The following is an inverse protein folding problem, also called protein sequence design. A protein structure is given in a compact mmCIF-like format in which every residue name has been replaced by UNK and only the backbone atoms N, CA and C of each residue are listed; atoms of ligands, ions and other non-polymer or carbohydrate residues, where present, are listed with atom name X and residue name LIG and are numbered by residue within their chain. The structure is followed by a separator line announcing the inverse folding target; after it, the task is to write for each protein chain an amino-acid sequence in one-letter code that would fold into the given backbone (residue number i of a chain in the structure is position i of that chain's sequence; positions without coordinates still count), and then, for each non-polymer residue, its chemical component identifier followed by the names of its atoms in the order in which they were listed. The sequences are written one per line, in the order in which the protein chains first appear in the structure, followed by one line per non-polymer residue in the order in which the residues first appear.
data_IF_054335847178
#
_entry.id   IF_054335847178
#
_cell.length_a   1.000
_cell.length_b   1.000
_cell.length_c   1.000
_cell.angle_alpha   90.00
_cell.angle_beta   90.00
_cell.angle_gamma   90.00
#
_symmetry.space_group_name_H-M   'P 1'
#
loop_
_entity.id
_entity.type
_entity.pdbx_description
1 polymer ?
#
# COMPACT_ATOMS: atom_id res chain seq x y z
N UNK A 1 0.60 3.14 9.05
CA UNK A 1 0.85 1.71 9.88
C UNK A 1 1.75 1.15 8.45
N UNK A 2 1.33 0.91 7.53
CA UNK A 2 1.64 0.34 6.63
C UNK A 2 3.47 0.91 6.25
N UNK A 3 3.33 2.43 6.37
CA UNK A 3 4.71 3.00 5.91
C UNK A 3 5.35 2.78 7.20
N UNK A 4 5.02 2.57 8.70
CA UNK A 4 5.96 1.93 9.43
C UNK A 4 6.40 1.32 9.79
N UNK A 5 5.87 -0.10 8.99
CA UNK A 5 6.45 -1.83 8.73
C UNK A 5 6.79 -1.21 7.61
N UNK A 6 6.61 -0.47 6.63
CA UNK A 6 7.35 -0.64 5.19
C UNK A 6 9.29 0.18 5.56
N UNK A 7 8.98 0.84 6.50
CA UNK A 7 10.18 1.87 7.15
C UNK A 7 10.97 1.12 7.99
N UNK A 8 10.28 -0.06 8.55
CA UNK A 8 10.92 -0.69 9.31
C UNK A 8 12.03 -2.14 8.92
N UNK A 9 11.10 -2.39 7.75
CA UNK A 9 11.32 -3.68 6.58
C UNK A 9 12.72 -3.16 5.83
N UNK A 10 12.80 -2.10 5.62
CA UNK A 10 14.04 -0.88 4.61
C UNK A 10 15.12 -0.63 5.36
N UNK A 11 14.70 -0.37 7.01
CA UNK A 11 15.70 0.95 7.39
C UNK A 11 16.25 -0.24 8.75
N UNK A 12 14.89 -0.70 9.27
CA UNK A 12 15.47 -1.33 10.88
C UNK A 12 15.57 -2.19 11.43
N UNK A 13 15.17 -3.07 10.18
CA UNK A 13 15.22 -5.25 10.60
C UNK A 13 16.44 -5.66 9.67
N UNK A 14 16.90 -6.83 10.35
CA UNK A 14 17.70 -7.78 9.08
C UNK A 14 16.07 -8.15 9.05
N UNK A 15 17.16 -9.32 7.75
CA UNK A 15 16.35 -10.53 7.14
C UNK A 15 15.58 -11.47 7.84
N UNK A 16 16.44 -12.45 9.11
CA UNK A 16 16.05 -12.90 10.07
C UNK A 16 14.85 -12.38 10.75
N UNK A 17 14.78 -10.78 11.31
CA UNK A 17 14.43 -9.82 11.79
C UNK A 17 12.87 -10.16 11.13
N UNK A 18 12.80 -9.18 10.02
CA UNK A 18 11.78 -9.71 9.41
C UNK A 18 10.96 -10.72 8.62
N UNK A 19 11.70 -12.15 8.43
CA UNK A 19 11.45 -13.25 8.42
C UNK A 19 10.52 -13.66 9.95
N UNK A 20 10.38 -13.34 11.17
CA UNK A 20 10.44 -13.68 11.94
C UNK A 20 8.96 -12.77 12.36
N UNK A 21 8.77 -11.34 11.84
CA UNK A 21 7.79 -10.39 11.82
C UNK A 21 6.82 -10.93 10.63
N UNK A 22 7.29 -11.13 9.69
CA UNK A 22 6.41 -11.75 8.16
C UNK A 22 5.48 -13.01 9.22
N UNK A 23 5.73 -13.42 10.12
CA UNK A 23 5.29 -15.22 10.48
C UNK A 23 4.30 -15.23 11.35
N UNK A 24 5.04 -14.05 12.86
CA UNK A 24 4.16 -13.33 13.73
C UNK A 24 2.53 -12.60 13.19
N UNK A 25 2.51 -11.77 11.71
CA UNK A 25 2.01 -10.88 10.88
C UNK A 25 0.90 -12.32 10.65
N UNK A 26 1.44 -13.24 10.14
CA UNK A 26 0.56 -13.98 9.15
C UNK A 26 -0.39 -14.76 10.40
N UNK A 27 0.69 -15.44 11.30
CA UNK A 27 -0.52 -15.85 12.54
C UNK A 27 -1.75 -14.75 13.38
N UNK A 28 -1.15 -13.51 13.37
CA UNK A 28 -2.19 -12.61 13.58
C UNK A 28 -2.48 -12.80 15.16
N UNK A 29 -1.48 -13.18 16.01
CA UNK A 29 -2.04 -14.07 17.23
C UNK A 29 -0.94 -13.05 17.99
N UNK A 30 -1.67 -13.00 19.13
CA UNK A 30 -1.14 -11.77 20.42
C UNK A 30 0.08 -12.56 20.70
N UNK A 31 -0.11 -14.11 21.03
CA UNK A 31 1.16 -14.79 21.61
C UNK A 31 2.35 -15.15 20.35
N UNK A 32 2.37 -14.28 19.30
CA UNK A 32 3.49 -14.27 18.55
C UNK A 32 4.34 -12.95 18.95
N UNK A 33 3.99 -11.92 19.99
CA UNK A 33 4.64 -10.86 20.78
C UNK A 33 5.76 -11.69 21.15
N UNK A 34 5.73 -13.26 21.70
CA UNK A 34 6.67 -13.67 22.66
C UNK A 34 7.71 -14.03 21.76
N UNK A 35 7.82 -14.47 20.52
CA UNK A 35 8.60 -15.04 19.93
C UNK A 35 9.48 -13.97 18.94
N UNK A 36 8.95 -12.42 18.83
CA UNK A 36 9.42 -11.41 18.08
C UNK A 36 11.10 -10.95 18.96
N UNK A 37 11.62 -10.48 18.37
CA UNK A 37 13.05 -9.41 19.15
C UNK A 37 12.20 -7.92 19.62
N UNK A 38 12.65 -7.34 20.57
CA UNK A 38 12.22 -6.59 21.49
C UNK A 38 12.18 -5.34 20.83
N UNK A 39 12.99 -5.01 19.67
CA UNK A 39 12.44 -3.99 18.23
C UNK A 39 11.52 -4.26 17.19
N UNK A 40 10.72 -5.20 17.24
CA UNK A 40 9.87 -5.56 16.30
C UNK A 40 8.62 -5.71 17.46
N UNK A 41 8.36 -6.06 18.58
CA UNK A 41 6.74 -6.55 19.57
C UNK A 41 6.73 -5.20 19.65
N UNK A 42 6.90 -3.82 19.61
CA UNK A 42 5.97 -2.65 19.87
C UNK A 42 5.40 -2.51 18.28
N UNK A 43 6.22 -2.87 17.37
CA UNK A 43 5.48 -2.53 15.81
C UNK A 43 4.34 -3.32 15.59
N UNK A 44 4.52 -4.94 16.03
CA UNK A 44 3.77 -5.93 16.10
C UNK A 44 2.34 -5.56 16.93
N UNK A 45 2.68 -4.96 18.01
CA UNK A 45 1.78 -4.79 18.73
C UNK A 45 1.03 -3.64 18.54
N UNK A 46 1.29 -2.49 17.76
CA UNK A 46 0.42 -1.25 17.32
C UNK A 46 -0.08 -2.23 15.96
N UNK A 47 0.22 -3.41 15.67
CA UNK A 47 -0.55 -3.99 14.29
C UNK A 47 -1.75 -4.53 14.91
N UNK A 48 -1.80 -5.45 16.30
CA UNK A 48 -2.97 -6.17 16.89
C UNK A 48 -4.09 -4.89 17.40
N UNK A 49 -3.44 -3.79 18.11
CA UNK A 49 -4.13 -3.33 18.60
C UNK A 49 -5.45 -2.31 17.96
N UNK A 50 -4.59 -2.12 16.49
CA UNK A 50 -5.32 -1.39 15.99
C UNK A 50 -6.17 -2.06 14.64
N UNK A 51 -6.28 -3.46 14.60
CA UNK A 51 -6.71 -4.20 13.96
C UNK A 51 -7.93 -4.35 15.41
N UNK A 52 -7.88 -4.75 16.30
CA UNK A 52 -9.03 -4.70 17.09
C UNK A 52 -9.65 -3.18 17.16
N UNK A 53 -8.76 -2.54 17.43
CA UNK A 53 -9.45 -1.34 17.48
C UNK A 53 -11.07 -1.03 16.34
N UNK A 54 -10.17 -1.40 15.05
CA UNK A 54 -11.28 -1.50 13.60
C UNK A 54 -12.47 -2.77 13.92
N UNK A 55 -11.95 -3.82 14.26
CA UNK A 55 -12.99 -4.83 14.38
C UNK A 55 -14.60 -4.20 15.41
N UNK A 56 -13.91 -3.61 16.61
CA UNK A 56 -14.27 -2.78 17.67
C UNK A 56 -15.78 -1.77 17.00
N UNK A 57 -14.73 -1.05 16.12
CA UNK A 57 -15.56 0.37 15.40
C UNK A 57 -16.39 -0.30 14.40
N UNK A 58 -16.06 -1.40 13.27
CA UNK A 58 -16.97 -1.79 12.36
C UNK A 58 -17.83 -3.00 12.71
N UNK A 59 -17.70 -3.41 14.10
CA UNK A 59 -19.10 -4.01 14.45
C UNK A 59 -20.18 -3.47 15.19
N UNK A 60 -20.15 -1.64 14.77
CA UNK A 60 -20.87 -0.94 15.30
C UNK A 60 -21.53 -0.78 14.26
N UNK A 61 -21.58 -1.12 12.78
CA UNK A 61 -21.54 -0.55 11.40
C UNK A 61 -22.74 -1.72 10.61
N UNK A 62 -21.76 -3.00 10.75
CA UNK A 62 -22.15 -4.19 10.11
C UNK A 62 -21.04 -5.11 9.82
N UNK A 63 -21.24 -5.82 8.32
CA UNK A 63 -20.81 -7.37 8.39
C UNK A 63 -19.29 -6.69 7.57
N UNK A 64 -18.12 -7.41 7.85
CA UNK A 64 -16.92 -6.77 7.22
C UNK A 64 -16.14 -7.33 6.07
N UNK A 65 -16.42 -7.30 5.41
CA UNK A 65 -16.07 -7.70 4.25
C UNK A 65 -14.64 -6.88 3.61
N UNK A 66 -14.24 -6.26 4.12
CA UNK A 66 -13.16 -5.27 4.19
C UNK A 66 -11.97 -5.39 4.91
N UNK A 67 -11.95 -6.14 6.30
CA UNK A 67 -11.52 -6.49 7.07
C UNK A 67 -10.39 -8.11 6.68
N UNK A 68 -11.57 -8.61 6.47
CA UNK A 68 -11.65 -9.67 5.81
C UNK A 68 -10.80 -10.11 4.55
N UNK A 69 -11.04 -9.48 4.00
CA UNK A 69 -10.62 -8.99 2.71
C UNK A 69 -8.72 -8.60 2.75
N UNK A 70 -8.89 -7.18 3.56
CA UNK A 70 -7.06 -6.76 3.60
C UNK A 70 -6.53 -7.93 4.53
N UNK A 71 -6.98 -8.87 5.38
CA UNK A 71 -6.98 -9.91 6.16
C UNK A 71 -5.73 -11.40 4.73
N UNK A 72 -6.73 -11.35 4.62
CA UNK A 72 -6.30 -12.05 3.20
C UNK A 72 -5.74 -11.63 1.80
N UNK A 73 -5.91 -10.44 1.49
CA UNK A 73 -4.23 -9.87 0.74
C UNK A 73 -3.24 -9.55 1.03
N UNK A 74 -2.86 -9.15 2.87
CA UNK A 74 -1.88 -9.44 3.41
C UNK A 74 -1.33 -10.39 3.34
N UNK A 75 -1.71 -11.66 3.63
CA UNK A 75 -0.66 -13.24 2.98
C UNK A 75 -0.73 -12.95 1.71
N UNK A 76 -0.63 -12.46 0.97
CA UNK A 76 0.01 -12.58 -0.49
C UNK A 76 0.84 -11.79 -0.37
N UNK A 77 1.32 -10.47 -0.06
CA UNK A 77 2.59 -9.74 -0.16
C UNK A 77 3.77 -10.67 0.41
N UNK A 78 4.57 -10.91 -0.46
CA UNK A 78 6.22 -11.21 0.21
C UNK A 78 6.90 -10.07 -0.05
N UNK A 79 7.79 -9.10 1.06
CA UNK A 79 8.59 -8.46 0.91
C UNK A 79 10.45 -8.77 0.44
N UNK A 80 9.99 -9.11 -0.94
CA UNK A 80 11.70 -8.78 -1.23
C UNK A 80 11.96 -8.39 -2.63
N UNK A 81 11.99 -6.89 -2.65
CA UNK A 81 11.91 -6.26 -3.69
C UNK A 81 13.30 -5.40 -4.19
N UNK A 82 14.04 -6.00 -5.13
CA UNK A 82 15.29 -5.46 -6.05
C UNK A 82 13.59 -4.34 -7.09
N UNK A 83 14.08 -3.21 -7.53
CA UNK A 83 13.49 -2.26 -8.42
C UNK A 83 12.51 -2.97 -9.19
N UNK A 84 11.42 -2.72 -9.65
CA UNK A 84 10.94 -3.22 -10.97
C UNK A 84 11.65 -3.43 -12.09
N UNK A 85 12.52 -2.08 -12.15
CA UNK A 85 13.28 -1.81 -13.50
C UNK A 85 14.76 -2.47 -13.33
N UNK A 86 15.39 -2.47 -11.89
CA UNK A 86 16.47 -3.54 -12.06
C UNK A 86 15.85 -4.97 -12.60
N UNK A 87 15.33 -5.95 -12.02
CA UNK A 87 14.26 -7.09 -11.84
C UNK A 87 14.76 -6.69 -13.58
N UNK A 88 14.00 -5.85 -14.11
CA UNK A 88 13.69 -6.02 -15.46
C UNK A 88 14.60 -6.12 -16.54
N UNK A 89 15.99 -5.18 -15.92
CA UNK A 89 17.14 -4.70 -16.48
C UNK A 89 18.04 -6.49 -16.54
N UNK A 90 18.50 -6.81 -15.02
CA UNK A 90 18.90 -7.98 -14.81
C UNK A 90 18.26 -9.78 -15.76
N UNK A 91 16.86 -9.40 -15.57
CA UNK A 91 16.30 -10.73 -16.50
C UNK A 91 16.38 -10.50 -17.86
N UNK A 92 16.26 -9.22 -19.17
CA UNK A 92 16.24 -9.22 -20.13
C UNK A 92 17.95 -8.60 -21.09
N UNK A 93 18.48 -8.10 -20.05
CA UNK A 93 19.83 -7.65 -20.28
C UNK A 93 19.71 -6.42 -21.31
N UNK A 94 18.44 -5.66 -20.55
CA UNK A 94 18.70 -4.03 -21.46
C UNK A 94 19.01 -2.98 -20.64
N UNK A 95 19.22 -2.42 -20.90
CA UNK A 95 19.55 -0.57 -20.58
C UNK A 95 18.52 -0.37 -19.54
N UNK A 96 18.86 0.70 -18.49
CA UNK A 96 17.31 1.18 -17.58
C UNK A 96 16.99 1.97 -18.33
N UNK A 97 17.31 2.76 -19.40
CA UNK A 97 16.48 3.50 -20.79
C UNK A 97 15.16 2.81 -21.23
N UNK A 98 15.71 1.75 -21.56
CA UNK A 98 14.27 0.40 -22.03
C UNK A 98 13.47 -0.03 -21.31
N UNK A 99 14.13 -0.29 -20.07
CA UNK A 99 13.57 -0.76 -18.63
C UNK A 99 12.17 0.20 -18.15
N UNK A 100 12.67 1.36 -17.81
CA UNK A 100 12.22 2.54 -17.46
C UNK A 100 10.78 2.68 -18.86
N UNK A 101 11.38 2.55 -19.81
CA UNK A 101 10.19 2.57 -21.30
C UNK A 101 9.07 1.55 -20.72
N UNK A 102 9.05 0.24 -20.50
CA UNK A 102 8.90 -0.55 -20.75
C UNK A 102 7.73 -0.50 -19.18
N UNK A 103 8.23 0.16 -18.23
CA UNK A 103 7.60 0.14 -17.15
C UNK A 103 6.16 1.31 -17.46
N UNK A 104 6.36 2.36 -18.27
CA UNK A 104 5.59 3.38 -18.74
C UNK A 104 4.34 3.04 -19.56
N UNK A 105 5.06 1.60 -20.54
CA UNK A 105 4.06 1.48 -21.47
C UNK A 105 3.18 0.47 -20.81
N UNK A 106 3.73 -0.74 -19.60
CA UNK A 106 2.73 -0.96 -18.25
C UNK A 106 1.86 -0.66 -17.90
N UNK A 107 2.61 0.91 -17.42
CA UNK A 107 1.77 1.62 -16.61
C UNK A 107 0.48 2.44 -17.60
N UNK A 108 0.69 2.88 -19.07
CA UNK A 108 -0.48 3.05 -19.88
C UNK A 108 -1.39 2.28 -20.17
N UNK A 109 -0.71 1.02 -20.50
CA UNK A 109 -1.85 -0.48 -20.37
C UNK A 109 -3.18 -0.35 -19.30
N UNK A 110 -2.47 -0.34 -18.42
CA UNK A 110 -3.44 -0.37 -17.20
C UNK A 110 -4.03 0.93 -17.16
N UNK A 111 -3.59 1.52 -17.48
CA UNK A 111 -4.90 2.55 -17.37
C UNK A 111 -5.60 2.76 -18.47
N UNK A 112 -5.80 2.11 -19.41
CA UNK A 112 -6.79 1.56 -20.50
C UNK A 112 -7.46 0.36 -20.19
N UNK A 113 -6.92 -0.22 -19.05
CA UNK A 113 -7.70 -1.32 -18.77
C UNK A 113 -8.76 -0.82 -17.91
N UNK A 114 -8.11 0.04 -16.72
CA UNK A 114 -9.02 0.18 -16.14
C UNK A 114 -10.46 1.30 -16.59
N UNK A 115 -10.10 2.54 -17.52
CA UNK A 115 -10.99 3.34 -18.27
C UNK A 115 -11.95 2.16 -19.19
N UNK A 116 -11.29 0.85 -19.48
CA UNK A 116 -12.37 0.10 -20.42
C UNK A 116 -13.25 -0.70 -19.46
N UNK A 117 -12.78 -1.21 -18.17
CA UNK A 117 -13.55 -1.82 -17.15
C UNK A 117 -14.73 -0.78 -15.94
N UNK A 118 -14.16 0.72 -16.29
CA UNK A 118 -15.41 1.65 -15.54
C UNK A 118 -16.47 1.78 -16.77
N UNK A 119 -16.51 1.23 -17.95
CA UNK A 119 -17.43 1.68 -19.21
C UNK A 119 -18.20 0.45 -18.83
N UNK A 120 -17.95 -1.13 -18.51
CA UNK A 120 -18.47 -2.03 -18.82
C UNK A 120 -19.77 -1.96 -17.77
N UNK A 121 -21.24 -2.60 -17.91
CA UNK A 121 -22.08 -3.15 -16.84
C UNK A 121 -21.38 -3.56 -15.84
N UNK A 122 -21.53 -3.33 -14.37
CA UNK A 122 -20.54 -4.72 -13.18
C UNK A 122 -22.33 -4.38 -12.03
N UNK A 123 -22.08 -5.88 -11.81
CA UNK A 123 -22.96 -6.03 -10.53
C UNK A 123 -22.83 -5.16 -9.77
N UNK A 124 -21.35 -4.75 -9.20
CA UNK A 124 -20.93 -4.17 -8.11
C UNK A 124 -21.26 -2.23 -7.71
N UNK A 125 -21.52 -1.94 -6.63
CA UNK A 125 -22.08 -0.83 -6.67
C UNK A 125 -20.60 0.17 -7.13
N UNK A 126 -21.37 1.89 -8.02
CA UNK A 126 -20.55 2.33 -8.20
C UNK A 126 -19.40 3.26 -7.30
N UNK A 127 -20.06 3.21 -5.85
CA UNK A 127 -18.99 3.41 -4.71
C UNK A 127 -18.15 2.71 -4.99
N UNK A 128 -18.14 1.65 -4.93
CA UNK A 128 -16.87 0.85 -4.76
C UNK A 128 -15.97 0.43 -5.68
N UNK A 129 -16.46 0.69 -6.92
CA UNK A 129 -15.03 0.71 -8.14
C UNK A 129 -14.92 2.23 -8.14
N UNK A 130 -15.57 3.42 -7.54
CA UNK A 130 -14.90 4.53 -7.21
C UNK A 130 -13.80 4.44 -6.56
N UNK A 131 -13.94 3.66 -5.69
CA UNK A 131 -12.69 3.41 -4.45
C UNK A 131 -11.38 3.50 -5.20
N UNK A 132 -11.38 2.24 -5.78
CA UNK A 132 -10.39 1.72 -6.93
C UNK A 132 -9.91 2.65 -7.67
N UNK A 133 -10.78 2.81 -8.69
CA UNK A 133 -10.40 4.21 -9.66
C UNK A 133 -9.86 5.20 -8.76
N UNK A 134 -9.85 5.85 -7.76
CA UNK A 134 -9.57 6.92 -6.66
C UNK A 134 -8.25 6.39 -6.32
N UNK A 135 -7.84 5.52 -5.85
CA UNK A 135 -6.74 5.09 -5.51
C UNK A 135 -6.08 5.22 -6.43
N UNK A 136 -6.01 4.51 -7.62
CA UNK A 136 -5.18 5.00 -8.64
C UNK A 136 -4.67 6.07 -8.90
N UNK A 137 -5.70 7.28 -8.76
CA UNK A 137 -5.57 8.01 -9.03
C UNK A 137 -5.00 9.27 -8.28
N UNK A 138 -5.11 8.81 -6.91
CA UNK A 138 -4.34 9.15 -5.91
C UNK A 138 -3.04 8.81 -6.33
N UNK A 139 -2.70 7.77 -6.51
CA UNK A 139 -0.72 7.16 -6.88
C UNK A 139 -0.36 8.37 -7.59
N UNK A 140 -0.93 8.42 -9.15
CA UNK A 140 -0.79 9.33 -9.98
C UNK A 140 -0.35 10.65 -8.93
N UNK A 141 -1.46 11.36 -8.53
CA UNK A 141 -1.20 12.40 -8.09
C UNK A 141 0.36 13.05 -7.07
N UNK A 142 0.68 11.63 -6.04
CA UNK A 142 1.00 11.82 -5.20
C UNK A 142 2.99 11.75 -5.76
N UNK A 143 2.29 10.98 -7.03
CA UNK A 143 4.32 10.80 -7.42
C UNK A 143 4.19 11.32 -8.74
N UNK A 144 3.41 12.38 -9.14
CA UNK A 144 3.57 13.36 -10.97
C UNK A 144 5.01 13.92 -10.80
N UNK A 145 5.46 14.12 -9.36
CA UNK A 145 6.51 15.32 -9.18
C UNK A 145 7.72 14.85 -8.85
N UNK A 146 7.67 13.18 -8.66
CA UNK A 146 8.88 12.62 -7.56
C UNK A 146 8.31 11.69 -6.77
N UNK A 147 8.90 11.57 -5.75
CA UNK A 147 8.34 10.99 -4.65
C UNK A 147 7.89 11.81 -3.55
N UNK A 148 6.37 12.15 -3.53
CA UNK A 148 5.39 13.02 -2.60
C UNK A 148 5.19 12.68 -1.37
N UNK A 149 5.42 11.31 -1.35
CA UNK A 149 4.91 10.65 -0.47
C UNK A 149 5.92 10.66 0.63
N UNK A 150 7.12 10.33 0.42
CA UNK A 150 8.46 10.37 1.51
C UNK A 150 8.67 12.22 1.56
N UNK A 151 8.60 12.93 0.14
CA UNK A 151 8.48 14.00 -0.03
C UNK A 151 7.41 14.90 0.32
N UNK A 152 6.87 14.86 1.04
CA UNK A 152 5.85 15.34 0.93
C UNK A 152 5.42 16.96 0.81
N UNK A 153 6.57 17.97 0.93
CA UNK A 153 6.79 19.22 0.73
C UNK A 153 6.30 19.13 -0.96
N UNK A 154 6.69 18.18 -1.51
CA UNK A 154 6.00 18.15 -3.21
C UNK A 154 4.31 18.39 -3.14
N UNK A 155 3.72 18.15 -1.99
CA UNK A 155 2.42 17.62 -2.07
C UNK A 155 1.59 18.97 -1.34
N UNK A 156 2.35 19.88 -0.84
CA UNK A 156 1.79 21.18 0.03
C UNK A 156 0.68 21.65 -0.18
N UNK A 157 1.33 22.35 -1.64
CA UNK A 157 0.28 23.10 -2.81
C UNK A 157 -1.29 22.25 -2.88
N UNK A 158 -1.14 20.44 -3.49
CA UNK A 158 -2.35 20.27 -2.56
C UNK A 158 -2.95 20.14 -1.00
N UNK A 159 -2.61 19.63 -0.08
CA UNK A 159 -2.70 20.07 0.68
C UNK A 159 -3.15 21.38 1.33
N UNK A 160 -2.86 22.31 1.27
CA UNK A 160 -2.78 23.25 1.22
C UNK A 160 -4.61 23.51 0.92
N UNK A 161 -4.28 23.69 -0.48
CA UNK A 161 -5.37 24.06 -1.40
C UNK A 161 -7.21 23.38 -1.12
N UNK A 162 -6.86 21.66 -0.48
CA UNK A 162 -7.66 20.76 -0.06
C UNK A 162 -7.95 21.23 1.14
N UNK A 163 -7.32 21.64 2.13
CA UNK A 163 -7.65 21.41 3.77
C UNK A 163 -7.09 22.80 4.32
N UNK A 164 -6.66 23.41 4.19
CA UNK A 164 -6.58 24.69 4.79
C UNK A 164 -7.01 25.79 3.79
N UNK A 165 -6.86 25.92 2.85
CA UNK A 165 -7.56 27.25 2.37
C UNK A 165 -8.92 27.11 1.78
N UNK A 166 -9.60 27.71 2.19
CA UNK A 166 -11.33 27.81 2.09
C UNK A 166 -11.56 28.16 0.85
N UNK A 167 -12.55 27.68 0.12
CA UNK A 167 -12.56 28.41 -1.55
C UNK A 167 -13.62 29.68 -1.62
N UNK A 168 -12.62 30.78 -1.97
CA UNK A 168 -13.53 31.82 -1.86
C UNK A 168 -15.05 32.14 -2.43
N UNK A 169 -15.71 32.75 -1.75
CA UNK A 169 -17.10 32.77 -1.89
C UNK A 169 -17.77 33.94 -2.81
#
# INVERSE_FOLDING_TARGET
MLSLLDDTCDNFATYQEVKMLTKAIESFHESALEELPETMKNLYRIIIDLYDEIEVELAKTGPTFAVNYAKEEWERERSYAASAIECYMNEHGVSEVEAVKFCWEEISRAWKDIAEECQKPTPLPVTLTERVLNFARSINVIYENGDGYTHSHLLKEHIDSLLADPVPL
#
